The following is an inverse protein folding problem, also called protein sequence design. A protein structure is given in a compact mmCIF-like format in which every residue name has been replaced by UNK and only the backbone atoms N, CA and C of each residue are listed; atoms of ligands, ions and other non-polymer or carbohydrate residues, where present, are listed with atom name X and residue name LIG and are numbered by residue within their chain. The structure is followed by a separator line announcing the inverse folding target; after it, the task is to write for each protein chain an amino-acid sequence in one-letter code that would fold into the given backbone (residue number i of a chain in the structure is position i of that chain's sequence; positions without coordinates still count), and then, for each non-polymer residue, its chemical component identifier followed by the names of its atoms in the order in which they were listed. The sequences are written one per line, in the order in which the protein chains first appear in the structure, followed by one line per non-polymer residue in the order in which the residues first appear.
data_IF_946103402540
#
_entry.id   IF_946103402540
#
_cell.length_a   1.000
_cell.length_b   1.000
_cell.length_c   1.000
_cell.angle_alpha   90.00
_cell.angle_beta   90.00
_cell.angle_gamma   90.00
#
_symmetry.space_group_name_H-M   'P 1'
#
loop_
_entity.id
_entity.type
_entity.pdbx_description
1 polymer ?
#
# COMPACT_ATOMS: atom_id res chain seq x y z
N UNK A 1 0.99 -6.26 112.64
CA UNK A 1 0.55 -6.50 111.48
C UNK A 1 -0.62 -6.71 110.96
N UNK A 2 -0.36 -5.98 109.54
CA UNK A 2 -1.65 -6.22 108.74
C UNK A 2 -3.08 -5.46 109.55
N UNK A 3 -3.63 -4.53 109.00
CA UNK A 3 -4.01 -4.02 107.28
C UNK A 3 -4.81 -3.00 107.32
N UNK A 4 -4.78 -2.32 105.95
CA UNK A 4 -6.04 -1.54 105.58
C UNK A 4 -5.74 -0.24 104.90
N UNK A 5 -5.69 0.16 103.50
CA UNK A 5 -6.31 0.36 102.54
C UNK A 5 -6.69 1.90 102.78
N UNK A 6 -6.91 3.20 100.97
CA UNK A 6 -6.75 2.61 100.14
C UNK A 6 -7.85 4.10 99.61
N UNK A 7 -6.35 4.66 98.31
CA UNK A 7 -7.08 5.38 97.74
C UNK A 7 -6.13 5.69 96.29
N UNK A 8 -7.13 5.84 95.29
CA UNK A 8 -6.97 6.31 93.65
C UNK A 8 -7.13 5.94 92.23
N UNK A 9 -7.86 5.96 91.73
CA UNK A 9 -8.68 5.43 90.31
C UNK A 9 -7.30 6.09 89.11
N UNK A 10 -7.96 5.66 88.24
CA UNK A 10 -7.65 6.76 86.91
C UNK A 10 -7.49 6.09 85.69
N UNK A 11 -7.94 6.32 84.87
CA UNK A 11 -7.76 6.39 82.88
C UNK A 11 -7.47 5.20 82.29
N UNK A 12 -8.43 4.13 81.75
CA UNK A 12 -7.82 3.08 80.45
C UNK A 12 -9.41 3.18 79.82
N UNK A 13 -10.39 4.40 79.46
CA UNK A 13 -11.64 4.12 79.19
C UNK A 13 -11.87 5.25 77.76
N UNK A 14 -10.65 5.49 76.29
CA UNK A 14 -11.12 5.80 75.24
C UNK A 14 -10.21 5.71 74.27
N UNK A 15 -9.60 4.50 74.08
CA UNK A 15 -8.63 4.39 72.30
C UNK A 15 -9.32 3.16 71.60
N UNK A 16 -10.30 3.02 71.86
CA UNK A 16 -11.64 1.74 71.24
C UNK A 16 -12.10 2.60 70.53
N UNK A 17 -13.19 3.09 70.84
CA UNK A 17 -14.34 3.47 69.94
C UNK A 17 -13.96 4.41 68.76
N UNK A 18 -12.58 5.42 68.55
CA UNK A 18 -12.06 6.37 67.61
C UNK A 18 -11.66 5.22 66.45
N UNK A 19 -11.08 3.81 66.94
CA UNK A 19 -10.16 3.48 65.78
C UNK A 19 -11.62 2.68 64.87
N UNK A 20 -12.71 1.87 65.65
CA UNK A 20 -13.85 1.21 64.62
C UNK A 20 -14.89 2.31 63.99
N UNK A 21 -14.72 3.46 64.18
CA UNK A 21 -15.40 5.10 63.77
C UNK A 21 -14.68 4.94 62.47
N UNK A 22 -13.54 5.06 62.27
CA UNK A 22 -12.36 5.28 61.19
C UNK A 22 -12.44 4.38 60.13
N UNK A 23 -12.11 3.23 60.83
CA UNK A 23 -12.51 2.07 59.94
C UNK A 23 -13.88 1.81 58.96
N UNK A 24 -14.98 2.21 59.86
CA UNK A 24 -16.34 2.43 59.26
C UNK A 24 -16.45 3.28 58.50
N UNK A 25 -16.22 4.16 58.45
CA UNK A 25 -15.45 5.57 57.80
C UNK A 25 -15.27 5.29 56.34
N UNK A 26 -14.33 4.76 55.97
CA UNK A 26 -12.93 4.37 55.02
C UNK A 26 -14.07 3.18 54.67
N UNK A 27 -14.71 2.00 55.04
CA UNK A 27 -15.18 0.65 54.37
C UNK A 27 -16.11 1.22 53.68
N UNK A 28 -17.16 2.64 54.31
CA UNK A 28 -18.54 3.14 53.39
C UNK A 28 -17.80 3.61 52.43
N UNK A 29 -16.54 4.25 52.04
CA UNK A 29 -15.96 4.93 51.40
C UNK A 29 -15.75 4.01 50.04
N UNK A 30 -14.88 2.95 50.72
CA UNK A 30 -14.55 1.90 49.72
C UNK A 30 -15.63 1.60 48.42
N UNK A 31 -17.13 1.12 49.92
CA UNK A 31 -17.52 0.46 48.96
C UNK A 31 -18.40 1.45 48.21
N UNK A 32 -18.91 2.71 47.70
CA UNK A 32 -19.57 3.39 47.18
C UNK A 32 -18.99 3.99 45.71
N UNK A 33 -17.40 3.52 45.87
CA UNK A 33 -16.49 4.04 44.59
C UNK A 33 -16.44 2.82 43.90
N UNK A 34 -16.94 1.15 44.32
CA UNK A 34 -16.69 0.23 43.54
C UNK A 34 -17.43 0.34 42.02
N UNK A 35 -18.78 0.83 42.08
CA UNK A 35 -19.33 0.53 40.63
C UNK A 35 -19.15 1.73 39.99
N UNK A 36 -18.73 2.83 40.34
CA UNK A 36 -17.97 3.78 39.65
C UNK A 36 -16.48 3.62 38.60
N UNK A 37 -16.11 2.90 39.42
CA UNK A 37 -14.75 2.40 38.85
C UNK A 37 -14.80 1.45 37.65
N UNK A 38 -15.97 0.67 38.23
CA UNK A 38 -15.59 -0.65 36.99
C UNK A 38 -16.34 0.18 35.81
N UNK A 39 -17.67 0.79 35.64
CA UNK A 39 -18.29 1.69 34.69
C UNK A 39 -16.95 3.09 33.80
N UNK A 40 -16.04 3.47 34.52
CA UNK A 40 -14.79 3.79 34.12
C UNK A 40 -13.92 3.03 33.35
N UNK A 41 -13.66 1.79 33.69
CA UNK A 41 -12.71 0.89 33.33
C UNK A 41 -13.36 0.95 31.59
N UNK A 42 -14.74 0.01 31.86
CA UNK A 42 -15.55 -0.45 30.42
C UNK A 42 -15.20 0.83 29.96
N UNK A 43 -16.11 1.76 30.03
CA UNK A 43 -15.94 2.93 29.16
C UNK A 43 -14.39 3.36 28.51
N UNK A 44 -13.42 3.39 29.25
CA UNK A 44 -11.86 3.71 28.96
C UNK A 44 -11.83 2.63 28.04
N UNK A 45 -11.85 1.07 28.33
CA UNK A 45 -11.47 0.54 27.55
C UNK A 45 -12.36 0.43 25.84
N UNK A 46 -13.33 0.54 26.10
CA UNK A 46 -14.45 0.76 24.12
C UNK A 46 -14.29 2.24 23.65
N UNK A 47 -13.18 3.82 24.88
CA UNK A 47 -12.53 4.23 24.00
C UNK A 47 -11.27 4.01 23.48
N UNK A 48 -10.52 3.51 24.17
CA UNK A 48 -9.33 3.28 24.21
C UNK A 48 -8.85 1.74 22.92
N UNK A 49 -10.24 1.34 22.90
CA UNK A 49 -10.01 0.03 22.00
C UNK A 49 -10.38 -0.42 21.27
N UNK A 50 -12.17 0.66 20.89
CA UNK A 50 -12.69 -0.21 19.79
C UNK A 50 -12.88 1.20 19.13
N UNK A 51 -13.55 2.24 19.36
CA UNK A 51 -13.36 3.98 19.23
C UNK A 51 -12.33 3.81 18.15
N UNK A 52 -11.10 3.85 18.12
CA UNK A 52 -9.63 4.14 17.57
C UNK A 52 -9.88 2.98 16.36
N UNK A 53 -9.74 1.83 16.25
CA UNK A 53 -10.50 0.66 15.32
C UNK A 53 -11.19 1.35 14.33
N UNK A 54 -12.55 1.61 14.19
CA UNK A 54 -13.96 1.92 13.73
C UNK A 54 -13.21 3.00 12.91
N UNK A 55 -12.25 4.45 13.95
CA UNK A 55 -12.56 5.59 12.99
C UNK A 55 -11.29 5.32 12.20
N UNK A 56 -10.36 4.38 12.93
CA UNK A 56 -9.25 4.26 11.17
C UNK A 56 -10.18 3.64 10.05
N UNK A 57 -10.58 2.09 10.36
CA UNK A 57 -11.48 2.05 9.31
C UNK A 57 -11.84 2.56 8.53
N UNK A 58 -12.86 3.59 9.38
CA UNK A 58 -13.55 4.78 8.12
C UNK A 58 -12.75 5.61 7.49
N UNK A 59 -12.18 6.08 8.08
CA UNK A 59 -10.85 7.33 7.46
C UNK A 59 -10.37 6.94 6.39
N UNK A 60 -10.01 5.15 6.37
CA UNK A 60 -9.03 4.70 5.30
C UNK A 60 -9.96 4.72 4.25
N UNK A 61 -11.07 3.93 4.43
CA UNK A 61 -12.59 4.14 3.18
C UNK A 61 -12.44 5.69 2.40
N UNK A 62 -12.17 6.88 2.97
CA UNK A 62 -12.63 7.89 2.99
C UNK A 62 -11.07 8.37 2.11
N UNK A 63 -10.16 8.32 2.48
CA UNK A 63 -8.67 8.31 2.05
C UNK A 63 -8.22 7.31 0.93
N UNK A 64 -8.98 5.96 0.70
CA UNK A 64 -8.41 5.77 -0.27
C UNK A 64 -8.49 6.45 -1.85
N UNK A 65 -7.53 6.30 -2.84
CA UNK A 65 -7.88 6.74 -3.64
C UNK A 65 -8.88 6.02 -4.92
N UNK A 66 -9.76 6.46 -5.68
CA UNK A 66 -10.56 6.34 -6.26
C UNK A 66 -10.00 5.15 -7.30
N UNK A 67 -10.76 3.64 -7.58
CA UNK A 67 -10.67 2.75 -8.63
C UNK A 67 -10.23 3.22 -9.77
N UNK A 68 -9.31 3.06 -10.62
CA UNK A 68 -9.26 3.20 -11.83
C UNK A 68 -10.03 3.39 -12.89
N UNK A 69 -10.87 4.21 -13.90
CA UNK A 69 -11.72 4.02 -14.64
C UNK A 69 -11.49 2.65 -15.10
N UNK A 70 -12.60 1.69 -15.50
CA UNK A 70 -13.21 0.67 -16.44
C UNK A 70 -12.07 1.00 -17.87
N UNK A 71 -11.20 -0.05 -18.09
CA UNK A 71 -10.56 0.37 -19.81
C UNK A 71 -11.75 -0.25 -20.40
N UNK A 72 -11.57 0.72 -21.41
CA UNK A 72 -12.52 0.91 -22.81
C UNK A 72 -12.72 -0.43 -23.63
N UNK A 73 -11.65 -1.13 -23.59
CA UNK A 73 -11.65 -2.14 -24.30
C UNK A 73 -11.66 -3.93 -23.00
N UNK A 74 -12.75 -5.12 -23.23
CA UNK A 74 -11.80 -6.21 -22.60
C UNK A 74 -10.93 -7.32 -23.16
N UNK A 75 -10.11 -7.94 -22.04
CA UNK A 75 -9.26 -8.60 -22.93
C UNK A 75 -8.76 -8.56 -24.17
N UNK A 76 -8.44 -10.08 -24.82
CA UNK A 76 -8.51 -9.75 -26.14
C UNK A 76 -8.44 -8.52 -26.76
N UNK A 77 -9.87 -8.11 -26.93
CA UNK A 77 -10.16 -7.01 -27.61
C UNK A 77 -9.55 -5.69 -27.69
N UNK A 78 -8.57 -5.30 -26.43
CA UNK A 78 -7.83 -4.03 -26.43
C UNK A 78 -5.82 -4.76 -27.56
N UNK A 79 -5.83 -5.92 -27.85
CA UNK A 79 -5.08 -6.01 -29.04
C UNK A 79 -4.82 -5.13 -30.07
N UNK A 80 -3.66 -4.77 -30.18
CA UNK A 80 -3.27 -3.68 -31.35
C UNK A 80 -3.79 -2.19 -30.97
N UNK A 81 -4.45 -1.81 -29.41
CA UNK A 81 -5.13 -0.37 -29.36
C UNK A 81 -3.59 0.31 -28.23
N UNK A 82 -4.13 1.54 -28.37
CA UNK A 82 -3.45 2.17 -27.65
C UNK A 82 -3.78 2.16 -25.89
N UNK A 83 -2.28 1.68 -25.28
CA UNK A 83 -2.66 1.57 -23.85
C UNK A 83 -3.34 2.86 -22.91
N UNK A 84 -3.13 4.02 -23.07
CA UNK A 84 -3.27 5.17 -22.41
C UNK A 84 -4.82 5.40 -22.82
N UNK A 85 -5.30 5.31 -24.41
CA UNK A 85 -6.45 5.50 -24.61
C UNK A 85 -7.55 4.92 -24.22
N UNK A 86 -7.01 3.97 -24.08
CA UNK A 86 -8.16 2.79 -23.62
C UNK A 86 -7.72 2.69 -22.04
N UNK A 87 -7.34 3.26 -21.17
CA UNK A 87 -7.30 3.28 -19.82
C UNK A 87 -6.35 1.87 -19.20
N UNK A 88 -5.70 1.24 -19.75
CA UNK A 88 -5.01 -0.10 -19.65
C UNK A 88 -3.47 0.36 -18.52
N UNK A 89 -3.42 1.81 -19.27
CA UNK A 89 -1.82 2.56 -18.60
C UNK A 89 -2.17 2.55 -17.31
N UNK A 90 -3.30 2.81 -16.71
CA UNK A 90 -3.58 3.35 -14.98
C UNK A 90 -3.26 2.41 -14.02
N UNK A 91 -3.01 1.04 -14.10
CA UNK A 91 -2.81 0.17 -12.69
C UNK A 91 -1.33 -0.69 -13.43
N UNK A 92 -0.93 -0.58 -14.80
CA UNK A 92 -0.04 -1.35 -15.24
C UNK A 92 1.45 -1.11 -14.27
N UNK A 93 1.58 -2.39 -14.09
CA UNK A 93 3.18 -2.65 -13.79
C UNK A 93 4.28 -2.56 -14.48
N UNK A 94 5.63 -2.48 -14.31
CA UNK A 94 6.50 -1.67 -15.03
C UNK A 94 7.19 -2.85 -14.90
N UNK A 95 8.15 -3.90 -15.76
CA UNK A 95 9.21 -4.20 -15.94
C UNK A 95 10.44 -2.87 -16.40
N UNK A 96 11.50 -2.46 -15.73
CA UNK A 96 12.54 -1.83 -16.40
C UNK A 96 14.01 -2.51 -15.78
N UNK A 97 14.42 -3.03 -16.01
CA UNK A 97 15.96 -3.73 -16.14
C UNK A 97 16.80 -2.66 -16.08
N UNK A 98 18.20 -2.68 -15.32
CA UNK A 98 19.20 -1.65 -15.10
C UNK A 98 19.56 -2.03 -16.59
N UNK A 99 19.92 -0.64 -17.16
CA UNK A 99 20.20 -0.88 -18.29
C UNK A 99 21.32 0.06 -18.83
N UNK A 100 22.67 -0.84 -19.41
CA UNK A 100 23.77 -0.62 -19.84
C UNK A 100 23.92 0.88 -20.84
N UNK A 101 22.83 0.77 -21.17
CA UNK A 101 22.31 2.02 -22.48
C UNK A 101 22.00 2.91 -21.74
N UNK A 102 22.06 4.07 -22.77
CA UNK A 102 21.66 5.87 -22.65
C UNK A 102 20.18 5.66 -22.59
N UNK A 103 19.37 4.50 -23.40
CA UNK A 103 17.95 5.07 -23.72
C UNK A 103 17.50 3.45 -23.33
N UNK A 104 16.48 4.20 -21.93
CA UNK A 104 15.42 2.81 -21.24
C UNK A 104 14.25 2.49 -22.08
N UNK A 105 14.25 0.88 -22.04
CA UNK A 105 13.71 0.69 -22.54
C UNK A 105 12.78 -0.68 -21.49
N UNK A 106 11.82 -0.11 -20.99
CA UNK A 106 10.54 -1.04 -20.33
C UNK A 106 10.26 -1.91 -20.65
N UNK A 107 9.12 -2.83 -20.32
CA UNK A 107 7.84 -3.52 -20.54
C UNK A 107 6.20 -3.13 -19.67
N UNK A 108 5.81 -2.52 -20.15
CA UNK A 108 4.48 -2.64 -19.09
C UNK A 108 3.34 -3.94 -19.48
N UNK A 109 2.70 -4.00 -17.98
CA UNK A 109 1.72 -5.12 -18.10
C UNK A 109 0.79 -4.39 -17.58
N UNK A 110 -0.30 -4.82 -18.19
CA UNK A 110 -2.28 -5.10 -17.45
C UNK A 110 -2.83 -5.81 -17.45
N UNK A 111 -2.74 -6.29 -16.05
CA UNK A 111 -3.30 -7.35 -15.80
C UNK A 111 -5.18 -7.44 -16.15
N UNK A 112 -5.47 -6.48 -16.07
CA UNK A 112 -7.21 -6.26 -16.08
C UNK A 112 -7.70 -6.26 -17.64
N UNK A 113 -6.42 -5.63 -18.24
CA UNK A 113 -6.73 -5.69 -19.94
C UNK A 113 -6.17 -7.31 -20.27
N UNK A 114 -4.92 -7.95 -19.64
CA UNK A 114 -4.23 -9.12 -20.10
C UNK A 114 -3.50 -8.87 -21.70
N UNK A 115 -2.74 -7.81 -21.42
CA UNK A 115 -1.78 -7.29 -22.53
C UNK A 115 -0.35 -7.17 -21.53
N UNK A 116 0.46 -6.90 -22.54
CA UNK A 116 2.07 -6.25 -22.82
C UNK A 116 1.73 -5.21 -23.17
N UNK A 117 3.33 -3.77 -23.37
CA UNK A 117 3.53 -3.12 -24.53
C UNK A 117 4.66 -2.64 -23.54
N UNK A 118 5.66 -2.26 -25.21
CA UNK A 118 7.12 -1.57 -24.96
C UNK A 118 7.29 -0.25 -24.69
N UNK A 119 7.87 -0.03 -23.45
CA UNK A 119 7.84 1.57 -23.75
C UNK A 119 9.24 1.97 -24.04
N UNK A 120 9.98 3.04 -25.12
CA UNK A 120 11.56 3.47 -24.85
C UNK A 120 11.11 5.15 -24.49
N UNK A 121 12.27 5.15 -23.63
CA UNK A 121 12.27 6.73 -22.66
C UNK A 121 14.04 6.87 -23.44
N UNK A 122 14.08 8.13 -23.03
CA UNK A 122 15.33 9.06 -23.51
C UNK A 122 16.09 8.30 -24.73
N UNK A 123 14.85 8.53 -26.17
CA UNK A 123 15.17 8.32 -27.18
C UNK A 123 15.16 9.67 -27.71
N UNK A 124 15.57 9.73 -29.20
CA UNK A 124 15.64 9.99 -30.01
C UNK A 124 14.68 10.13 -31.41
N UNK A 125 14.06 10.96 -32.03
CA UNK A 125 13.19 11.11 -33.07
C UNK A 125 13.67 10.03 -34.03
N UNK A 126 12.71 8.73 -34.31
CA UNK A 126 13.27 7.82 -35.39
C UNK A 126 13.75 6.59 -34.51
N UNK A 127 14.03 6.41 -33.51
CA UNK A 127 14.20 5.43 -32.41
C UNK A 127 12.78 4.85 -32.36
N UNK A 128 12.98 3.31 -32.58
CA UNK A 128 11.89 2.26 -32.87
C UNK A 128 12.00 1.32 -31.61
N UNK A 129 10.76 1.27 -31.09
CA UNK A 129 10.28 0.23 -30.28
C UNK A 129 9.57 -0.91 -30.62
N UNK A 130 9.53 -2.39 -30.24
CA UNK A 130 8.77 -3.28 -30.78
C UNK A 130 8.41 -3.97 -29.30
N UNK A 131 7.85 -4.67 -29.15
CA UNK A 131 7.04 -5.98 -28.56
C UNK A 131 6.33 -7.09 -28.80
N UNK A 132 7.29 -8.09 -29.16
CA UNK A 132 6.52 -9.12 -29.81
C UNK A 132 6.60 -10.75 -28.40
N UNK A 133 5.44 -11.13 -28.55
CA UNK A 133 4.72 -12.50 -27.48
C UNK A 133 4.67 -13.64 -28.79
N UNK A 134 5.39 -14.26 -27.56
CA UNK A 134 5.65 -15.74 -28.29
C UNK A 134 4.53 -16.71 -28.97
N UNK A 135 4.24 -16.75 -29.96
CA UNK A 135 3.38 -17.35 -30.86
C UNK A 135 1.98 -16.45 -30.34
N UNK A 136 1.80 -14.89 -30.59
CA UNK A 136 1.12 -14.17 -30.61
C UNK A 136 1.29 -12.91 -31.49
N UNK A 137 0.94 -11.82 -31.58
CA UNK A 137 1.14 -10.69 -32.49
C UNK A 137 2.51 -9.87 -31.72
N UNK A 138 3.40 -8.91 -32.92
CA UNK A 138 3.87 -8.34 -32.27
C UNK A 138 4.22 -6.44 -33.04
N UNK A 139 4.08 -5.86 -32.11
CA UNK A 139 3.50 -4.39 -32.49
C UNK A 139 4.95 -3.48 -32.03
N UNK A 140 4.95 -2.29 -33.25
CA UNK A 140 6.04 -1.69 -32.79
C UNK A 140 5.56 -0.28 -33.00
N UNK A 141 7.00 1.14 -32.32
CA UNK A 141 6.32 2.34 -32.73
C UNK A 141 7.06 2.99 -33.07
N UNK A 142 7.55 4.05 -33.75
CA UNK A 142 8.39 4.73 -33.90
C UNK A 142 8.33 6.01 -32.86
N UNK A 143 9.22 6.53 -32.56
CA UNK A 143 9.20 7.73 -31.54
C UNK A 143 9.43 8.85 -32.68
N UNK A 144 7.83 9.33 -32.79
CA UNK A 144 7.82 10.46 -34.22
C UNK A 144 8.36 12.32 -33.52
N UNK A 145 7.94 12.61 -32.38
CA UNK A 145 8.38 13.17 -31.20
C UNK A 145 8.76 12.96 -29.70
N UNK A 146 9.54 13.98 -29.13
CA UNK A 146 9.86 14.35 -27.70
C UNK A 146 10.73 13.28 -27.68
N UNK A 147 10.43 12.33 -26.35
CA UNK A 147 12.03 11.31 -26.06
C UNK A 147 11.60 9.64 -25.89
N UNK A 148 9.86 9.58 -26.00
CA UNK A 148 9.39 8.62 -25.36
C UNK A 148 8.08 8.27 -26.62
N UNK A 149 8.20 6.88 -26.77
CA UNK A 149 7.05 6.35 -27.37
C UNK A 149 6.33 4.75 -26.56
N UNK A 150 5.86 4.27 -26.91
CA UNK A 150 4.78 3.39 -26.47
C UNK A 150 4.52 2.63 -27.69
N UNK A 151 4.69 1.29 -28.15
CA UNK A 151 3.86 0.34 -28.97
C UNK A 151 2.82 0.32 -28.68
N UNK A 152 1.97 -0.19 -29.55
CA UNK A 152 0.14 -0.73 -29.37
C UNK A 152 0.26 -1.70 -28.47
N UNK A 153 -0.89 -2.14 -28.11
CA UNK A 153 -0.90 -3.17 -26.69
C UNK A 153 -0.79 -4.39 -27.53
N UNK A 154 0.11 -5.47 -26.95
CA UNK A 154 -0.10 -6.90 -27.81
C UNK A 154 -0.82 -7.91 -26.49
N UNK A 155 -2.10 -8.54 -26.49
CA UNK A 155 -2.66 -9.60 -26.06
C UNK A 155 -1.98 -10.90 -25.37
N UNK A 156 -1.98 -10.50 -24.11
CA UNK A 156 -1.51 -12.33 -23.50
C UNK A 156 -1.85 -12.63 -23.04
N UNK A 157 -2.01 -14.24 -22.86
CA UNK A 157 -2.37 -15.02 -21.47
C UNK A 157 -2.03 -15.17 -20.03
N UNK A 158 -2.59 -16.12 -19.23
CA UNK A 158 -2.12 -16.15 -17.93
C UNK A 158 -0.52 -15.77 -18.00
N UNK A 159 -0.02 -17.11 -18.53
CA UNK A 159 1.22 -17.48 -18.72
C UNK A 159 1.48 -17.08 -20.12
N UNK A 160 3.08 -16.53 -20.10
CA UNK A 160 3.55 -15.77 -21.14
C UNK A 160 5.11 -15.50 -21.52
N UNK A 161 5.26 -15.83 -22.69
CA UNK A 161 6.98 -14.86 -22.88
C UNK A 161 6.32 -13.83 -24.08
N UNK A 162 7.41 -12.71 -23.82
CA UNK A 162 7.09 -11.34 -24.74
C UNK A 162 8.93 -10.77 -24.63
N UNK A 163 9.33 -10.07 -25.91
CA UNK A 163 10.51 -9.68 -26.04
C UNK A 163 10.06 -8.69 -26.91
N UNK A 164 10.44 -7.77 -25.43
CA UNK A 164 10.76 -5.87 -26.38
C UNK A 164 12.30 -5.66 -26.69
N UNK A 165 12.34 -5.20 -28.08
CA UNK A 165 13.64 -4.38 -28.43
C UNK A 165 13.52 -2.97 -28.72
N UNK A 166 14.65 -2.45 -28.20
CA UNK A 166 14.43 -0.78 -28.83
C UNK A 166 15.84 -0.69 -29.80
N UNK A 167 15.47 -0.34 -30.97
CA UNK A 167 16.47 0.01 -31.78
C UNK A 167 16.73 1.54 -32.58
N UNK A 168 18.05 1.85 -32.37
CA UNK A 168 18.07 2.96 -32.85
C UNK A 168 17.87 3.76 -33.79
N UNK A 169 17.27 5.35 -34.54
CA UNK A 169 17.32 5.26 -35.71
C UNK A 169 18.99 5.18 -36.18
N UNK A 170 18.76 5.25 -38.22
CA UNK A 170 19.64 4.95 -39.24
C UNK A 170 20.03 6.93 -39.32
N UNK A 171 19.48 7.62 -38.73
CA UNK A 171 19.31 8.86 -39.58
C UNK A 171 21.05 9.48 -39.28
N UNK A 172 21.43 10.32 -40.14
CA UNK A 172 23.08 10.52 -40.12
C UNK A 172 22.64 12.26 -39.40
N UNK A 173 21.57 12.54 -38.73
CA UNK A 173 21.13 13.57 -37.57
C UNK A 173 21.30 13.35 -36.35
N UNK A 174 21.16 11.35 -35.92
CA UNK A 174 21.21 11.45 -34.74
C UNK A 174 22.49 11.78 -34.16
N UNK A 175 22.52 11.77 -32.52
CA UNK A 175 23.18 12.05 -31.68
C UNK A 175 23.83 11.11 -30.36
N UNK A 176 22.75 10.39 -30.49
CA UNK A 176 22.85 8.88 -29.39
C UNK A 176 23.51 8.05 -29.58
N UNK A 177 24.52 7.77 -28.62
CA UNK A 177 25.62 6.82 -29.35
C UNK A 177 25.11 5.13 -28.44
N UNK A 178 24.15 4.38 -28.77
CA UNK A 178 23.89 3.21 -28.21
C UNK A 178 23.38 2.23 -29.15
N UNK A 179 23.47 1.02 -28.73
CA UNK A 179 23.20 -0.06 -30.17
C UNK A 179 21.67 -1.23 -29.38
N UNK A 180 21.00 -1.64 -30.56
CA UNK A 180 20.05 -2.39 -30.26
C UNK A 180 20.47 -3.37 -29.21
N UNK A 181 18.98 -3.46 -28.46
CA UNK A 181 19.32 -4.41 -27.38
C UNK A 181 17.43 -4.83 -27.06
N UNK A 182 17.29 -5.65 -26.26
CA UNK A 182 16.30 -6.66 -26.34
C UNK A 182 16.15 -6.86 -24.41
N UNK A 183 14.65 -7.07 -24.22
CA UNK A 183 14.67 -7.77 -22.85
C UNK A 183 13.75 -8.42 -22.79
N UNK A 184 13.73 -9.74 -22.35
CA UNK A 184 12.75 -10.60 -22.40
C UNK A 184 12.13 -10.27 -20.81
N UNK A 185 10.76 -10.95 -21.17
CA UNK A 185 9.46 -10.50 -19.72
C UNK A 185 9.08 -11.96 -19.93
N UNK A 186 8.36 -12.81 -18.87
CA UNK A 186 7.45 -13.91 -18.62
C UNK A 186 6.52 -13.03 -17.36
N UNK A 187 5.22 -13.80 -17.04
CA UNK A 187 4.68 -13.66 -16.52
C UNK A 187 4.96 -13.89 -14.98
N UNK A 188 6.19 -14.37 -14.60
CA UNK A 188 6.80 -14.35 -13.54
C UNK A 188 7.91 -13.17 -13.59
N UNK A 189 8.15 -12.82 -14.55
CA UNK A 189 9.09 -11.70 -13.98
C UNK A 189 8.47 -10.67 -13.20
N UNK A 190 9.99 -10.13 -12.30
CA UNK A 190 9.37 -9.11 -10.98
C UNK A 190 8.90 -7.92 -11.52
N UNK A 191 7.89 -7.76 -11.71
CA UNK A 191 7.01 -6.12 -12.07
C UNK A 191 7.21 -5.53 -10.90
N UNK A 192 7.22 -4.63 -11.24
CA UNK A 192 6.85 -3.48 -9.70
C UNK A 192 5.49 -2.08 -10.45
#
# INVERSE_FOLDING_TARGET
MSNSEGEAAGEAEDAGTESRSRLRRVWRWLRDHSTHALLVAVAAAVVGGVVPVLLTGALQDWLSPPAPAPATCPGAGCDGKDPQKEGCSADAVTWLPPADNPVSLQVRRSKRCGVVWGRITSAEVGDVVTVRVEGGSARSAVVEYGKDQYTPMVSVGETFRATACAEPTISASRTGRWSKYCIVVTDATAWK
#
